data_IF_674153841540
#
_entry.id   IF_674153841540
#
_cell.length_a   1.000
_cell.length_b   1.000
_cell.length_c   1.000
_cell.angle_alpha   90.00
_cell.angle_beta   90.00
_cell.angle_gamma   90.00
#
_symmetry.space_group_name_H-M   'P 1'
#
loop_
_entity.id
_entity.type
_entity.pdbx_description
1 polymer ?
#
# COMPACT_ATOMS: atom_id res chain seq x y z
N UNK A 1 -8.58 0.23 -8.63
CA UNK A 1 -8.81 1.79 -8.35
C UNK A 1 -7.83 2.13 -8.55
N UNK A 2 -7.24 3.38 -8.92
CA UNK A 2 -5.78 4.00 -9.66
C UNK A 2 -5.30 5.01 -8.09
N UNK A 3 -3.76 4.67 -8.19
CA UNK A 3 -3.10 5.46 -7.44
C UNK A 3 -3.20 6.87 -6.91
N UNK A 4 -3.52 7.53 -7.73
CA UNK A 4 -4.09 9.10 -7.25
C UNK A 4 -5.31 8.92 -6.39
N UNK A 5 -6.26 8.01 -6.08
CA UNK A 5 -7.47 8.25 -5.36
C UNK A 5 -6.89 7.78 -4.39
N UNK A 6 -6.28 6.34 -4.27
CA UNK A 6 -5.65 5.78 -2.66
C UNK A 6 -4.54 6.71 -2.20
N UNK A 7 -3.91 7.11 -3.07
CA UNK A 7 -3.06 8.14 -2.09
C UNK A 7 -3.60 9.30 -1.54
N UNK A 8 -4.66 9.74 -2.24
CA UNK A 8 -5.76 10.96 -1.48
C UNK A 8 -6.84 10.62 -0.97
N UNK A 9 -7.37 9.25 -0.45
CA UNK A 9 -7.68 7.88 0.86
C UNK A 9 -6.88 7.89 1.86
N UNK A 10 -5.70 7.75 1.51
CA UNK A 10 -4.88 7.52 2.52
C UNK A 10 -4.01 8.86 3.11
N UNK A 11 -4.03 9.55 2.70
CA UNK A 11 -3.35 11.31 2.91
C UNK A 11 -2.24 11.28 3.12
N UNK A 12 -1.58 10.44 1.81
CA UNK A 12 -0.17 10.47 1.53
C UNK A 12 -0.03 10.70 0.17
N UNK A 13 1.47 11.08 -0.36
CA UNK A 13 1.79 11.62 -1.64
C UNK A 13 1.66 10.52 -2.71
N UNK A 14 1.54 10.48 -3.74
CA UNK A 14 1.93 9.69 -4.98
C UNK A 14 3.27 9.02 -5.14
N UNK A 15 4.34 9.91 -4.41
CA UNK A 15 5.51 9.75 -4.56
C UNK A 15 5.80 8.86 -3.12
N UNK A 16 4.81 8.75 -2.24
CA UNK A 16 4.66 7.38 -0.89
C UNK A 16 4.31 6.56 -1.08
N UNK A 17 3.52 6.34 -2.37
CA UNK A 17 3.15 5.13 -2.92
C UNK A 17 4.22 4.70 -3.54
N UNK A 18 4.84 5.38 -4.32
CA UNK A 18 5.81 4.78 -5.41
C UNK A 18 7.08 4.43 -4.73
N UNK A 19 7.20 4.77 -3.55
CA UNK A 19 8.70 4.28 -2.41
C UNK A 19 7.88 3.32 -1.75
N UNK A 20 6.91 2.80 -1.25
CA UNK A 20 6.13 1.29 -1.56
C UNK A 20 6.35 0.64 -2.07
N UNK A 21 6.04 1.09 -3.77
CA UNK A 21 6.09 -0.41 -4.64
C UNK A 21 7.48 -0.13 -4.39
N UNK A 22 9.07 0.72 -4.71
CA UNK A 22 9.76 0.55 -5.04
C UNK A 22 10.89 -0.27 -3.75
N UNK A 23 10.42 -0.19 -2.28
CA UNK A 23 10.41 -0.99 -1.52
C UNK A 23 10.03 -2.27 -1.14
N UNK A 24 8.80 -2.82 -1.86
CA UNK A 24 8.12 -4.10 -2.12
C UNK A 24 7.35 -4.37 -0.79
N UNK A 25 6.93 -2.82 -0.46
CA UNK A 25 6.02 -2.74 1.09
C UNK A 25 4.57 -3.09 0.29
N UNK A 26 4.20 -3.07 -0.78
CA UNK A 26 2.90 -3.19 -1.26
C UNK A 26 3.02 -3.42 -2.69
N UNK A 27 2.73 -4.66 -2.94
CA UNK A 27 3.50 -5.42 -4.27
C UNK A 27 1.98 -5.22 -4.72
N UNK A 28 1.71 -4.31 -5.43
CA UNK A 28 -0.11 -4.22 -6.35
C UNK A 28 0.00 -5.50 -7.06
N UNK A 29 -0.86 -6.36 -7.31
CA UNK A 29 -1.34 -7.47 -8.50
C UNK A 29 -1.18 -6.36 -9.80
N UNK A 30 -0.20 -6.89 -10.02
CA UNK A 30 -0.20 -6.13 -11.84
C UNK A 30 -0.88 -7.01 -13.33
N UNK A 31 -1.97 -6.79 -13.49
CA UNK A 31 -2.55 -6.97 -14.50
C UNK A 31 -1.55 -7.34 -15.54
N UNK A 32 -0.93 -7.98 -15.85
CA UNK A 32 0.42 -7.82 -16.82
C UNK A 32 -0.78 -7.55 -18.43
N UNK A 33 -1.80 -7.37 -18.58
CA UNK A 33 -2.64 -7.43 -19.44
C UNK A 33 -2.65 -6.08 -20.17
N UNK A 34 -2.95 -5.26 -18.82
CA UNK A 34 -3.04 -3.50 -19.39
C UNK A 34 -2.35 -2.83 -18.36
N UNK A 35 -1.20 -2.17 -18.85
CA UNK A 35 -0.15 -1.51 -17.92
C UNK A 35 -0.27 -0.46 -16.71
N UNK A 36 -2.00 -0.53 -16.41
CA UNK A 36 -2.47 -0.09 -15.19
C UNK A 36 -2.44 -0.63 -14.20
N UNK A 37 -1.88 -0.19 -12.77
CA UNK A 37 -2.10 -0.83 -11.59
C UNK A 37 -3.58 -1.01 -11.07
N UNK A 38 -3.98 -1.87 -10.87
CA UNK A 38 -4.92 -1.99 -10.52
C UNK A 38 -4.82 -2.42 -8.71
N UNK A 39 -5.08 -1.54 -8.03
CA UNK A 39 -5.44 -1.40 -6.43
C UNK A 39 -6.98 -2.46 -6.47
N UNK A 40 -6.67 -3.75 -5.65
CA UNK A 40 -8.29 -4.41 -5.41
C UNK A 40 -8.69 -3.59 -4.05
N UNK A 41 -9.56 -4.12 -3.37
CA UNK A 41 -10.16 -3.81 -2.22
C UNK A 41 -9.08 -4.47 -1.14
N UNK A 42 -8.77 -5.54 -1.72
CA UNK A 42 -7.49 -5.82 -0.08
C UNK A 42 -6.62 -5.35 0.22
N UNK A 43 -5.35 -4.26 -1.17
CA UNK A 43 -4.80 -3.68 -1.40
C UNK A 43 -5.07 -1.98 -0.61
N UNK A 44 -6.07 -1.37 -0.56
CA UNK A 44 -7.02 -0.75 -0.24
C UNK A 44 -6.93 -0.53 1.35
N UNK A 45 -7.18 -2.02 1.85
CA UNK A 45 -7.46 -1.91 3.27
C UNK A 45 -5.83 -2.40 3.82
N UNK A 46 -4.67 -3.05 3.51
CA UNK A 46 -3.52 -2.71 3.79
C UNK A 46 -2.82 -1.32 4.04
N UNK A 47 -3.51 -0.76 2.56
CA UNK A 47 -2.52 1.00 2.42
C UNK A 47 -3.18 1.68 3.41
N UNK A 48 -4.31 1.63 4.17
CA UNK A 48 -5.13 1.79 5.45
C UNK A 48 -4.61 2.05 6.53
N UNK A 49 -3.91 0.70 6.96
CA UNK A 49 -3.44 0.10 7.91
C UNK A 49 -2.22 0.50 7.83
N UNK A 50 -1.09 0.64 6.94
CA UNK A 50 0.18 1.65 6.53
C UNK A 50 0.24 2.40 7.33
N UNK A 51 -0.99 3.08 6.55
CA UNK A 51 -0.97 4.54 6.83
C UNK A 51 -1.21 5.41 8.12
N UNK A 52 -2.09 4.22 9.02
CA UNK A 52 -2.37 4.43 10.32
C UNK A 52 -1.40 4.18 11.05
N UNK A 53 -0.51 2.94 10.92
CA UNK A 53 0.73 2.84 12.06
C UNK A 53 1.60 3.80 11.16
N UNK A 54 2.16 4.15 9.98
CA UNK A 54 3.00 5.31 9.76
C UNK A 54 2.35 6.68 10.12
N UNK A 55 0.80 7.00 10.59
CA UNK A 55 0.57 7.56 11.79
C UNK A 55 1.02 7.71 13.09
N UNK A 56 0.45 6.43 13.74
CA UNK A 56 1.60 5.86 14.89
C UNK A 56 2.95 6.40 14.91
N UNK A 57 3.97 6.46 14.21
CA UNK A 57 5.28 6.80 14.14
C UNK A 57 5.99 4.94 13.99
N UNK A 58 5.42 4.15 13.55
CA UNK A 58 6.00 3.16 13.33
C UNK A 58 6.75 2.61 12.04
N UNK A 59 7.54 2.20 11.73
CA UNK A 59 8.58 1.66 10.53
C UNK A 59 8.02 1.14 9.92
N UNK A 60 8.21 1.62 8.53
CA UNK A 60 7.99 0.90 7.49
C UNK A 60 7.71 -0.85 7.40
N UNK A 61 8.74 -1.18 7.90
CA UNK A 61 9.54 -2.48 7.81
C UNK A 61 8.58 -3.59 9.43
N UNK A 62 8.50 -2.89 10.22
CA UNK A 62 7.74 -3.09 11.18
C UNK A 62 5.90 -3.30 10.77
N UNK A 63 5.61 -2.37 10.46
CA UNK A 63 4.47 -2.35 8.90
C UNK A 63 3.95 -3.78 8.26
N UNK A 64 5.30 -3.56 7.20
CA UNK A 64 5.30 -4.82 6.75
C UNK A 64 5.02 -6.54 7.36
N UNK A 65 6.05 -6.41 8.51
CA UNK A 65 5.95 -7.50 9.12
C UNK A 65 5.00 -7.52 9.97
N UNK A 66 3.73 -6.78 10.43
CA UNK A 66 2.49 -6.44 11.33
C UNK A 66 1.32 -7.35 10.12
N UNK A 67 1.53 -6.77 8.91
CA UNK A 67 0.36 -6.62 7.24
C UNK A 67 0.50 -8.39 6.73
N UNK A 68 2.08 -8.68 6.67
CA UNK A 68 2.47 -10.17 6.65
C UNK A 68 2.24 -11.39 7.36
N UNK A 69 1.61 -10.99 8.73
CA UNK A 69 1.28 -12.18 9.79
C UNK A 69 0.17 -12.00 9.65
N UNK A 70 -0.91 -11.69 8.79
CA UNK A 70 -2.45 -12.01 8.64
C UNK A 70 -2.01 -13.33 7.84
N UNK A 71 -1.98 -14.25 8.78
CA UNK A 71 -2.53 -16.01 8.13
C UNK A 71 -3.14 -16.59 9.14
N UNK A 72 -4.25 -16.24 9.64
CA UNK A 72 -5.43 -17.25 10.44
C UNK A 72 -6.28 -17.67 9.83
#
# INVERSE_FOLDING_TARGET
>A
MNVKEVAKLAGISVRTLHHYDKIGLLVPTRNAWNDYRDYSDDDLDKLQQICFFKACGFPLTEIQHLLGSSTV
#
